data_IF_461869392847
#
_entry.id   IF_461869392847
#
_cell.length_a   1.000
_cell.length_b   1.000
_cell.length_c   1.000
_cell.angle_alpha   90.00
_cell.angle_beta   90.00
_cell.angle_gamma   90.00
#
_symmetry.space_group_name_H-M   'P 1'
#
loop_
_entity.id
_entity.type
_entity.pdbx_description
1 polymer ?
#
# COMPACT_ATOMS: atom_id res chain seq x y z
N UNK A 1 14.30 2.38 7.46
CA UNK A 1 13.30 3.51 7.16
C UNK A 1 13.52 3.89 5.68
N UNK A 2 12.63 3.98 4.71
CA UNK A 2 12.60 4.85 3.32
C UNK A 2 11.77 5.61 3.98
N UNK A 3 10.32 5.85 3.64
CA UNK A 3 9.25 6.75 3.84
C UNK A 3 9.15 7.52 2.67
N UNK A 4 9.15 7.22 1.21
CA UNK A 4 9.38 7.46 0.12
C UNK A 4 10.47 8.84 -0.03
N UNK A 5 11.45 8.87 0.98
CA UNK A 5 12.57 9.72 0.27
C UNK A 5 13.65 8.83 -0.36
N UNK A 6 13.91 7.37 -0.52
CA UNK A 6 14.89 6.61 -0.96
C UNK A 6 14.06 5.78 -1.98
N UNK A 7 13.19 6.73 -2.68
CA UNK A 7 12.51 5.81 -4.32
C UNK A 7 12.90 6.59 -4.94
N UNK A 8 13.50 7.55 -4.80
CA UNK A 8 14.29 8.54 -6.35
C UNK A 8 15.97 8.65 -6.09
N UNK A 9 16.68 8.75 -7.39
CA UNK A 9 17.92 8.45 -7.04
C UNK A 9 18.28 9.73 -7.37
N UNK A 10 19.24 10.09 -5.99
CA UNK A 10 20.03 10.82 -5.85
C UNK A 10 21.37 11.46 -6.82
N UNK A 11 21.63 12.73 -6.85
CA UNK A 11 22.92 12.72 -7.65
C UNK A 11 24.20 12.05 -6.98
N UNK A 12 24.35 11.62 -5.48
CA UNK A 12 25.49 10.96 -4.72
C UNK A 12 25.60 9.70 -5.18
N UNK A 13 23.77 8.99 -5.65
CA UNK A 13 23.89 7.22 -6.39
C UNK A 13 24.49 7.47 -7.73
N UNK A 14 24.79 8.57 -8.47
CA UNK A 14 25.42 8.91 -9.14
C UNK A 14 27.04 8.80 -9.38
N UNK A 15 27.57 9.74 -8.88
CA UNK A 15 28.81 10.59 -8.47
C UNK A 15 29.44 8.90 -7.96
N UNK A 16 29.16 8.81 -6.46
CA UNK A 16 29.77 7.47 -6.15
C UNK A 16 30.44 6.60 -7.34
N UNK A 17 29.24 5.51 -7.91
CA UNK A 17 30.28 4.42 -8.91
C UNK A 17 31.35 5.47 -9.65
N UNK A 18 30.79 6.47 -9.97
CA UNK A 18 31.57 7.35 -11.17
C UNK A 18 32.68 7.58 -10.80
N UNK A 19 32.97 8.07 -9.80
CA UNK A 19 34.22 7.91 -8.62
C UNK A 19 34.85 6.75 -8.37
N UNK A 20 34.07 5.72 -7.81
CA UNK A 20 34.50 4.44 -7.77
C UNK A 20 35.52 4.18 -9.08
N UNK A 21 34.72 4.52 -10.33
CA UNK A 21 35.93 3.80 -11.65
C UNK A 21 36.74 4.38 -11.96
N UNK A 22 36.96 6.19 -11.39
CA UNK A 22 38.09 6.80 -11.74
C UNK A 22 39.13 6.79 -10.85
N UNK A 23 39.23 6.26 -9.53
CA UNK A 23 39.97 5.71 -9.06
C UNK A 23 40.33 3.75 -8.56
N UNK A 24 39.85 3.56 -9.28
CA UNK A 24 39.46 1.71 -9.48
C UNK A 24 39.50 1.34 -7.96
N UNK A 25 38.76 1.97 -6.82
CA UNK A 25 38.59 1.98 -5.42
C UNK A 25 37.23 1.83 -5.36
N UNK A 26 37.12 0.85 -3.47
CA UNK A 26 35.19 1.57 -3.12
C UNK A 26 35.39 2.35 -2.66
N UNK A 27 34.22 3.59 -3.02
CA UNK A 27 33.92 4.44 -2.20
C UNK A 27 32.73 4.34 -1.68
N UNK A 28 32.92 4.67 -0.33
CA UNK A 28 31.73 4.93 0.58
C UNK A 28 31.19 6.38 0.69
N UNK A 29 30.17 6.35 0.68
CA UNK A 29 29.31 7.82 1.09
C UNK A 29 28.07 7.48 2.32
N UNK A 30 28.25 8.81 2.57
CA UNK A 30 27.16 8.61 4.33
C UNK A 30 26.82 10.34 4.63
N UNK A 31 25.81 10.78 4.09
CA UNK A 31 25.15 11.77 4.46
C UNK A 31 24.64 12.52 5.78
N UNK A 32 25.32 13.64 6.44
CA UNK A 32 24.70 13.74 7.76
C UNK A 32 23.47 13.68 7.86
N UNK A 33 23.08 14.01 9.09
CA UNK A 33 21.44 14.75 9.06
C UNK A 33 20.98 16.01 8.79
N UNK A 34 22.20 17.02 8.79
CA UNK A 34 22.10 18.50 8.14
C UNK A 34 22.01 18.01 6.68
N UNK A 35 22.60 17.50 6.51
CA UNK A 35 22.80 17.41 4.35
C UNK A 35 21.21 16.59 4.22
N UNK A 36 20.81 15.65 5.45
CA UNK A 36 19.38 14.96 4.61
C UNK A 36 18.91 15.84 5.21
N UNK A 37 18.36 16.91 6.04
CA UNK A 37 17.73 17.79 5.63
C UNK A 37 17.36 18.99 4.58
N UNK A 38 18.29 19.55 4.37
CA UNK A 38 19.05 20.18 3.44
C UNK A 38 18.59 19.96 2.15
N UNK A 39 19.01 18.70 1.56
CA UNK A 39 19.29 18.16 0.48
C UNK A 39 18.14 16.83 -0.05
N UNK A 40 17.92 15.94 0.82
CA UNK A 40 16.65 15.23 0.73
C UNK A 40 15.44 15.68 0.16
N UNK A 41 14.65 15.31 -1.13
CA UNK A 41 13.47 15.70 -1.73
C UNK A 41 12.60 15.87 -0.09
N UNK A 42 11.74 16.72 -0.55
CA UNK A 42 10.28 16.97 0.44
C UNK A 42 8.84 16.59 -0.03
N UNK A 43 8.36 16.51 1.01
CA UNK A 43 7.05 16.35 0.58
C UNK A 43 6.13 17.73 0.63
N UNK A 44 5.01 17.09 0.01
CA UNK A 44 3.53 18.27 0.35
C UNK A 44 3.93 19.00 -0.53
N UNK A 45 4.73 20.38 -0.52
CA UNK A 45 4.36 21.64 -1.02
C UNK A 45 3.45 22.23 -2.15
N UNK A 46 2.77 22.01 -1.40
CA UNK A 46 1.73 21.91 -2.47
C UNK A 46 0.08 23.25 -1.54
N UNK A 47 -0.55 23.68 -2.62
CA UNK A 47 -1.23 24.70 -2.07
C UNK A 47 -2.52 24.74 -2.94
N UNK A 48 -3.47 24.79 -2.17
CA UNK A 48 -5.17 24.18 -2.53
C UNK A 48 -5.78 25.27 -2.52
N UNK A 49 -6.31 25.83 -3.66
CA UNK A 49 -7.66 26.44 -3.95
C UNK A 49 -9.03 25.28 -4.07
N UNK A 50 -9.99 25.55 -3.42
CA UNK A 50 -11.10 24.75 -3.50
C UNK A 50 -12.23 25.69 -2.81
N UNK A 51 -13.46 24.96 -3.88
CA UNK A 51 -14.57 25.52 -3.67
C UNK A 51 -15.73 24.36 -3.63
N UNK A 52 -16.72 24.13 -3.39
CA UNK A 52 -17.72 23.53 -3.37
C UNK A 52 -18.93 23.79 -3.41
N UNK A 53 -19.78 23.36 -3.59
CA UNK A 53 -21.33 23.43 -3.81
C UNK A 53 -21.96 22.30 -3.29
N UNK A 54 -22.85 22.71 -2.56
CA UNK A 54 -23.87 21.29 -1.69
C UNK A 54 -25.63 21.92 -1.54
N UNK A 55 -26.21 21.05 -1.45
CA UNK A 55 -27.43 21.07 -1.19
C UNK A 55 -27.79 21.64 0.57
N UNK A 56 -28.46 22.47 0.65
CA UNK A 56 -28.88 22.82 2.39
C UNK A 56 -28.84 21.77 3.25
N UNK A 57 -29.33 20.09 2.56
CA UNK A 57 -29.86 19.29 2.85
C UNK A 57 -28.25 18.31 3.35
N UNK A 58 -27.23 19.25 2.64
CA UNK A 58 -25.83 18.17 2.76
C UNK A 58 -25.52 17.27 1.45
N UNK A 59 -26.40 17.04 0.55
CA UNK A 59 -26.09 16.51 -0.52
C UNK A 59 -25.36 17.42 -1.26
N UNK A 60 -23.89 16.53 -1.63
CA UNK A 60 -23.06 17.01 -2.62
C UNK A 60 -23.35 17.09 -3.83
N UNK A 61 -22.81 18.17 -4.45
CA UNK A 61 -22.85 18.39 -5.60
C UNK A 61 -21.86 18.72 -6.50
N UNK A 62 -20.60 19.37 -6.56
CA UNK A 62 -20.00 19.42 -7.24
C UNK A 62 -18.43 20.49 -6.21
N UNK A 63 -17.21 19.79 -7.07
CA UNK A 63 -16.22 20.89 -6.14
C UNK A 63 -15.24 21.01 -7.38
N UNK A 64 -14.70 22.34 -7.17
CA UNK A 64 -14.04 22.90 -8.19
C UNK A 64 -12.30 23.33 -6.98
N UNK A 65 -11.59 22.20 -7.37
CA UNK A 65 -9.92 22.21 -7.44
C UNK A 65 -8.81 23.32 -7.81
N UNK A 66 -7.56 23.56 -7.55
CA UNK A 66 -7.40 24.52 -8.33
C UNK A 66 -5.68 23.86 -7.12
N UNK A 67 -4.93 22.93 -7.59
CA UNK A 67 -3.36 23.02 -6.94
C UNK A 67 -2.00 23.65 -7.64
N UNK A 68 -1.83 24.05 -6.47
CA UNK A 68 -0.38 24.82 -7.01
C UNK A 68 0.54 24.18 -6.36
N UNK A 69 1.48 23.58 -7.15
CA UNK A 69 2.59 22.53 -6.66
C UNK A 69 3.88 23.31 -6.84
N UNK A 70 4.86 23.32 -5.89
CA UNK A 70 6.17 23.66 -5.24
C UNK A 70 6.67 22.46 -6.24
N UNK A 71 7.32 22.41 -7.51
CA UNK A 71 8.35 21.44 -7.25
C UNK A 71 9.79 21.75 -7.20
N UNK A 72 10.13 22.57 -6.67
CA UNK A 72 11.72 22.86 -6.25
C UNK A 72 12.17 23.20 -7.97
N UNK A 73 13.47 23.03 -7.60
CA UNK A 73 14.72 23.50 -9.24
C UNK A 73 14.45 22.94 -10.36
N UNK A 74 13.93 21.84 -9.83
CA UNK A 74 14.20 20.07 -10.51
C UNK A 74 12.88 19.83 -10.44
N UNK A 75 12.73 18.96 -11.62
CA UNK A 75 11.35 17.45 -11.02
C UNK A 75 12.23 16.74 -11.27
N UNK A 76 11.92 15.47 -9.66
CA UNK A 76 12.60 14.80 -9.50
C UNK A 76 11.54 12.87 -10.18
N UNK A 77 11.82 11.93 -9.94
CA UNK A 77 11.47 11.07 -10.93
C UNK A 77 10.03 10.82 -10.72
N UNK A 78 9.47 10.84 -9.16
CA UNK A 78 8.15 11.01 -8.92
C UNK A 78 7.32 12.49 -8.41
N UNK A 79 8.09 13.43 -8.73
CA UNK A 79 7.34 14.64 -8.90
C UNK A 79 5.88 15.09 -9.85
N UNK A 80 5.75 14.49 -10.49
CA UNK A 80 4.35 14.83 -11.31
C UNK A 80 3.70 13.73 -10.59
N UNK A 81 3.98 12.47 -9.67
CA UNK A 81 2.94 11.87 -9.20
C UNK A 81 2.03 12.79 -8.01
N UNK A 82 2.34 14.25 -7.10
CA UNK A 82 1.92 14.66 -6.52
C UNK A 82 0.70 15.30 -7.06
N UNK A 83 0.31 15.45 -8.22
CA UNK A 83 -0.93 15.44 -8.84
C UNK A 83 -2.04 14.28 -8.59
N UNK A 84 -1.66 13.65 -8.12
CA UNK A 84 -2.51 12.53 -7.45
C UNK A 84 -3.48 13.05 -6.03
N UNK A 85 -3.38 14.19 -6.34
CA UNK A 85 -4.35 15.11 -5.12
C UNK A 85 -5.33 15.95 -5.78
N UNK A 86 -5.34 15.78 -6.68
CA UNK A 86 -6.27 16.17 -7.41
C UNK A 86 -7.38 15.73 -8.08
N UNK A 87 -7.12 14.03 -8.52
CA UNK A 87 -7.36 12.83 -8.83
C UNK A 87 -8.37 12.45 -7.90
N UNK A 88 -7.57 12.34 -6.41
CA UNK A 88 -8.82 11.73 -5.21
C UNK A 88 -9.40 12.53 -4.40
N UNK A 89 -9.38 14.45 -4.99
CA UNK A 89 -9.80 14.96 -4.11
C UNK A 89 -11.54 15.02 -3.31
N UNK A 90 -12.20 13.42 -4.12
CA UNK A 90 -13.31 13.72 -3.74
C UNK A 90 -13.38 12.54 -2.78
N UNK A 91 -12.42 12.10 -2.41
CA UNK A 91 -12.20 11.71 -0.82
C UNK A 91 -13.17 10.13 -0.55
N UNK A 92 -13.54 9.79 -0.10
CA UNK A 92 -14.67 8.91 0.15
C UNK A 92 -16.34 9.05 -0.39
N UNK A 93 -16.52 9.99 -1.04
CA UNK A 93 -17.62 10.83 -1.31
C UNK A 93 -18.21 10.98 -2.67
N UNK A 94 -19.41 10.95 -2.69
CA UNK A 94 -20.63 10.62 -3.61
C UNK A 94 -20.54 12.48 -4.33
N UNK A 95 -19.74 12.28 -4.80
CA UNK A 95 -19.94 14.79 -5.83
C UNK A 95 -20.54 14.12 -7.02
N UNK A 96 -21.09 14.95 -7.23
CA UNK A 96 -22.16 15.11 -8.72
C UNK A 96 -20.79 15.33 -10.06
N UNK A 97 -20.05 16.22 -9.52
CA UNK A 97 -19.41 16.52 -10.70
C UNK A 97 -17.83 17.07 -9.89
N UNK A 98 -16.80 16.98 -10.12
CA UNK A 98 -15.54 17.10 -9.46
C UNK A 98 -14.73 18.16 -10.93
N UNK A 99 -14.07 18.99 -11.08
CA UNK A 99 -13.14 19.56 -11.95
C UNK A 99 -12.20 20.02 -11.29
N UNK A 100 -10.64 19.43 -11.58
CA UNK A 100 -9.37 19.62 -11.04
C UNK A 100 -8.59 20.60 -12.14
N UNK A 101 -7.42 21.25 -11.56
CA UNK A 101 -6.68 22.06 -12.69
C UNK A 101 -5.08 21.54 -11.45
N UNK A 102 -4.06 21.25 -11.66
CA UNK A 102 -2.43 21.20 -11.32
C UNK A 102 -2.02 21.94 -11.93
N UNK A 103 -1.16 23.14 -10.87
CA UNK A 103 -0.37 23.79 -11.67
C UNK A 103 1.37 23.65 -11.16
N UNK A 104 1.84 22.97 -11.44
CA UNK A 104 3.93 22.95 -11.24
C UNK A 104 4.28 24.21 -11.33
N UNK A 105 5.09 25.01 -10.71
CA UNK A 105 5.70 25.92 -9.87
C UNK A 105 7.63 25.48 -9.92
N UNK A 106 8.20 26.02 -11.13
CA UNK A 106 9.68 25.63 -10.58
C UNK A 106 10.08 27.05 -9.29
N UNK A 107 11.26 26.92 -8.30
CA UNK A 107 11.24 27.58 -7.22
C UNK A 107 13.12 27.48 -6.80
N UNK A 108 13.62 28.14 -6.06
CA UNK A 108 14.91 27.85 -6.00
C UNK A 108 14.93 26.97 -4.83
N UNK A 109 14.32 25.73 -4.41
CA UNK A 109 14.36 24.68 -3.70
C UNK A 109 14.63 23.57 -4.47
N UNK A 110 14.67 22.39 -3.19
CA UNK A 110 14.65 20.94 -3.28
C UNK A 110 13.78 20.41 -4.01
N UNK A 111 13.66 19.48 -5.01
CA UNK A 111 12.42 18.80 -5.78
C UNK A 111 11.39 18.74 -4.52
N UNK A 112 10.44 18.52 -5.12
CA UNK A 112 8.94 18.00 -3.84
C UNK A 112 9.08 16.49 -4.55
N UNK A 113 8.75 15.44 -4.14
CA UNK A 113 9.22 14.39 -4.59
C UNK A 113 8.17 13.34 -2.81
N UNK A 114 7.73 12.05 -2.98
CA UNK A 114 7.54 10.96 -2.20
C UNK A 114 7.69 11.33 -0.85
N UNK A 115 6.91 11.54 -0.19
CA UNK A 115 7.31 11.63 1.40
C UNK A 115 5.91 10.96 2.17
N UNK A 116 5.63 9.47 2.69
CA UNK A 116 4.54 8.19 2.87
C UNK A 116 3.42 9.06 2.30
N UNK A 117 3.72 7.93 0.83
CA UNK A 117 2.68 8.59 -0.19
C UNK A 117 3.13 9.63 -1.53
N UNK A 118 2.09 9.82 -1.71
CA UNK A 118 2.43 11.24 -3.03
C UNK A 118 1.04 11.97 -2.80
N UNK A 119 0.89 13.27 -3.04
CA UNK A 119 -0.20 13.68 -3.35
C UNK A 119 -1.82 12.85 -2.68
N UNK A 120 -1.79 11.78 -2.43
CA UNK A 120 -3.17 11.20 -1.15
C UNK A 120 -3.28 11.85 0.17
N UNK A 121 -2.44 12.18 0.83
CA UNK A 121 -2.52 12.60 2.04
C UNK A 121 -3.17 14.39 1.82
N UNK A 122 -2.40 14.35 1.03
CA UNK A 122 -2.97 16.18 0.32
C UNK A 122 -4.69 15.90 0.11
N UNK A 123 -4.94 15.01 -1.13
CA UNK A 123 -6.15 14.52 -1.40
C UNK A 123 -7.31 14.41 -0.53
N UNK A 124 -6.40 13.46 0.63
CA UNK A 124 -7.67 13.03 1.90
C UNK A 124 -7.72 14.35 2.77
N UNK A 125 -6.78 15.54 2.83
CA UNK A 125 -6.65 16.70 3.50
C UNK A 125 -7.67 16.93 3.37
N UNK A 126 -7.44 17.75 1.49
CA UNK A 126 -8.39 18.38 1.01
C UNK A 126 -10.13 18.13 1.32
N UNK A 127 -10.19 17.08 1.02
CA UNK A 127 -12.35 16.53 0.90
C UNK A 127 -12.07 16.61 2.59
N UNK A 128 -11.09 16.33 3.71
CA UNK A 128 -12.00 15.92 5.19
C UNK A 128 -11.94 17.54 5.50
N UNK A 129 -11.42 18.66 4.84
CA UNK A 129 -11.23 19.87 5.47
C UNK A 129 -12.27 20.37 4.82
N UNK A 130 -12.80 20.30 3.45
CA UNK A 130 -13.99 20.81 2.74
C UNK A 130 -15.46 20.04 3.69
N UNK A 131 -15.38 18.61 3.87
CA UNK A 131 -16.26 18.14 4.94
C UNK A 131 -16.52 18.85 5.51
N UNK A 132 -15.69 19.20 6.71
CA UNK A 132 -15.76 19.95 7.64
C UNK A 132 -16.39 21.50 7.58
N UNK A 133 -15.54 22.00 7.11
CA UNK A 133 -16.27 23.24 6.58
C UNK A 133 -17.94 23.52 6.03
N UNK A 134 -18.20 22.33 5.28
CA UNK A 134 -19.52 22.37 4.91
C UNK A 134 -20.60 22.18 5.76
N UNK A 135 -20.10 21.26 6.52
CA UNK A 135 -20.71 20.73 8.31
C UNK A 135 -20.84 22.11 8.94
N UNK A 136 -19.92 22.80 9.11
CA UNK A 136 -19.52 24.16 9.80
C UNK A 136 -20.96 25.32 9.36
N UNK A 137 -21.06 25.17 7.74
CA UNK A 137 -21.78 26.03 7.50
C UNK A 137 -23.48 25.29 6.80
N UNK A 138 -23.39 24.26 7.15
CA UNK A 138 -24.84 23.60 7.25
C UNK A 138 -25.77 23.38 8.65
N UNK A 139 -24.66 23.84 9.39
CA UNK A 139 -24.67 23.86 10.67
C UNK A 139 -25.41 22.15 11.24
N UNK A 140 -24.83 21.35 10.36
CA UNK A 140 -24.73 19.48 10.46
C UNK A 140 -23.75 18.93 11.26
N UNK A 141 -24.37 17.73 11.49
CA UNK A 141 -22.91 17.12 12.64
C UNK A 141 -22.08 16.60 11.67
N UNK A 142 -20.69 16.33 11.95
CA UNK A 142 -19.82 16.29 11.19
C UNK A 142 -19.77 14.24 10.06
N UNK A 143 -20.12 14.13 11.42
CA UNK A 143 -20.45 11.87 11.01
C UNK A 143 -21.21 12.42 10.04
N UNK A 144 -22.40 12.95 10.24
CA UNK A 144 -23.76 12.86 10.04
C UNK A 144 -23.85 13.21 8.11
N UNK A 145 -22.76 14.64 8.14
CA UNK A 145 -22.70 14.69 6.42
C UNK A 145 -21.83 13.73 6.28
N UNK A 146 -20.89 13.08 6.20
CA UNK A 146 -19.76 12.04 5.85
C UNK A 146 -21.25 10.79 5.40
N UNK A 147 -21.53 10.56 6.24
CA UNK A 147 -22.76 9.21 6.28
C UNK A 147 -23.70 9.28 5.31
N UNK A 148 -24.33 10.74 4.96
CA UNK A 148 -25.34 10.87 4.05
C UNK A 148 -24.40 10.99 2.38
N UNK A 149 -23.12 10.95 2.34
CA UNK A 149 -22.64 11.15 1.09
C UNK A 149 -21.52 9.92 1.06
N UNK A 150 -21.66 9.16 1.81
CA UNK A 150 -20.85 7.31 1.18
C UNK A 150 -21.46 6.87 -0.20
N UNK A 151 -20.83 6.17 -0.58
CA UNK A 151 -21.17 5.35 -1.21
C UNK A 151 -21.55 3.85 -0.15
N UNK A 152 -23.30 3.53 -0.55
CA UNK A 152 -23.62 2.50 -0.06
C UNK A 152 -22.58 1.11 -0.53
N UNK A 153 -22.37 0.25 0.73
CA UNK A 153 -21.71 -1.11 0.42
C UNK A 153 -21.85 -1.95 -0.49
N UNK A 154 -22.96 -1.72 -1.22
CA UNK A 154 -23.55 -2.78 -2.87
C UNK A 154 -23.30 -1.63 -3.84
N UNK A 155 -22.77 -0.38 -4.01
CA UNK A 155 -22.04 0.34 -5.28
C UNK A 155 -20.78 -0.22 -5.81
N UNK A 156 -20.47 -0.91 -4.57
CA UNK A 156 -19.11 -1.17 -4.88
C UNK A 156 -18.87 -2.62 -5.85
N UNK A 157 -18.00 -2.48 -7.03
CA UNK A 157 -16.94 -1.65 -7.20
C UNK A 157 -17.71 0.06 -7.68
N UNK A 158 -17.00 0.74 -7.10
CA UNK A 158 -17.56 2.28 -6.88
C UNK A 158 -16.84 2.93 -8.12
N UNK A 159 -17.50 3.86 -9.26
CA UNK A 159 -16.16 4.69 -9.98
C UNK A 159 -16.36 6.19 -9.98
N UNK A 160 -15.47 6.68 -9.33
CA UNK A 160 -14.80 7.91 -8.86
C UNK A 160 -15.20 8.93 -10.18
N UNK A 161 -15.16 10.25 -9.63
CA UNK A 161 -15.58 11.30 -11.00
C UNK A 161 -14.50 11.56 -11.60
N UNK A 162 -13.10 10.63 -11.70
CA UNK A 162 -12.15 10.72 -12.27
C UNK A 162 -11.98 9.37 -13.27
N UNK A 163 -12.96 8.61 -13.22
CA UNK A 163 -12.75 7.13 -13.32
C UNK A 163 -12.03 6.20 -12.53
N UNK A 164 -11.39 6.30 -12.16
CA UNK A 164 -11.08 5.31 -11.10
C UNK A 164 -11.38 4.63 -10.20
N UNK A 165 -11.94 3.21 -10.76
CA UNK A 165 -12.86 2.02 -9.80
C UNK A 165 -11.90 1.77 -8.50
N UNK A 166 -12.79 1.60 -7.65
CA UNK A 166 -12.73 1.84 -6.05
C UNK A 166 -13.38 0.00 -5.59
N UNK A 167 -12.51 -0.86 -5.70
CA UNK A 167 -12.88 -2.34 -5.62
C UNK A 167 -13.48 -2.43 -4.38
N UNK A 168 -13.75 -2.17 -3.03
CA UNK A 168 -14.79 -2.75 -2.41
C UNK A 168 -14.59 -1.33 -1.02
N UNK A 169 -15.71 -1.43 -0.44
CA UNK A 169 -15.56 -0.55 1.07
C UNK A 169 -16.95 -0.70 1.93
N UNK A 170 -16.74 -0.35 3.07
CA UNK A 170 -17.73 -0.19 4.19
C UNK A 170 -17.50 0.89 4.87
N UNK A 171 -17.55 2.52 4.25
CA UNK A 171 -17.49 3.36 4.75
C UNK A 171 -18.30 3.37 6.07
N UNK A 172 -19.51 3.59 5.97
CA UNK A 172 -20.34 3.54 7.25
C UNK A 172 -19.63 2.71 8.39
N UNK A 173 -19.64 1.87 8.15
CA UNK A 173 -19.19 0.35 9.31
C UNK A 173 -17.92 1.02 9.82
N UNK A 174 -16.68 1.18 9.12
CA UNK A 174 -16.03 2.10 9.62
C UNK A 174 -16.01 3.37 10.75
N UNK A 175 -16.68 3.90 10.12
CA UNK A 175 -16.66 5.47 10.78
C UNK A 175 -17.65 5.30 12.52
N UNK A 176 -18.77 4.12 11.74
CA UNK A 176 -19.55 3.71 13.16
C UNK A 176 -18.48 2.93 13.70
N UNK A 177 -17.81 1.95 13.92
CA UNK A 177 -16.71 1.28 14.64
C UNK A 177 -16.23 2.92 15.61
N UNK A 178 -15.49 3.60 14.35
CA UNK A 178 -14.65 4.57 15.07
C UNK A 178 -15.12 5.44 16.09
N UNK A 179 -16.57 5.76 15.52
CA UNK A 179 -17.08 6.73 16.86
C UNK A 179 -17.52 6.44 17.93
N UNK A 180 -17.97 4.88 17.71
CA UNK A 180 -18.24 4.09 19.27
C UNK A 180 -17.13 3.72 20.02
N UNK A 181 -15.98 3.23 19.35
CA UNK A 181 -14.80 3.25 20.20
C UNK A 181 -14.08 4.46 20.75
N UNK A 182 -14.71 5.90 20.31
CA UNK A 182 -14.01 6.85 20.33
C UNK A 182 -15.21 7.11 21.64
N UNK A 183 -16.59 6.72 21.55
CA UNK A 183 -17.44 7.38 22.90
C UNK A 183 -17.61 8.81 22.12
N UNK A 184 -17.97 9.20 20.78
CA UNK A 184 -18.46 10.33 20.13
C UNK A 184 -19.32 11.18 20.84
N UNK A 185 -20.62 11.15 20.88
CA UNK A 185 -21.72 11.14 21.50
C UNK A 185 -21.33 12.25 22.67
N UNK A 186 -21.02 11.30 24.26
CA UNK A 186 -20.28 12.15 25.00
C UNK A 186 -19.43 13.24 25.50
N UNK A 187 -18.71 12.54 24.07
CA UNK A 187 -17.29 13.57 24.03
C UNK A 187 -17.91 14.88 23.49
N UNK A 188 -19.06 14.86 22.67
CA UNK A 188 -19.42 16.40 21.97
C UNK A 188 -20.12 16.91 22.80
N UNK A 189 -20.99 16.18 23.74
CA UNK A 189 -21.43 16.74 24.75
C UNK A 189 -20.88 17.38 25.84
N UNK A 190 -19.52 16.73 26.47
CA UNK A 190 -18.93 17.70 27.11
C UNK A 190 -17.85 18.76 26.52
N UNK A 191 -17.75 18.66 25.30
CA UNK A 191 -17.02 19.54 24.49
C UNK A 191 -18.21 20.62 24.82
N UNK A 192 -19.11 20.65 25.02
CA UNK A 192 -19.84 21.95 24.85
C UNK A 192 -20.41 22.28 26.32
N UNK A 193 -20.14 21.54 27.50
CA UNK A 193 -20.04 21.93 28.81
C UNK A 193 -18.25 22.80 28.98
N UNK A 194 -17.09 22.17 28.44
CA UNK A 194 -16.17 22.83 28.50
C UNK A 194 -15.86 24.39 27.83
N UNK A 195 -16.68 23.94 26.59
CA UNK A 195 -16.73 25.58 25.99
C UNK A 195 -17.52 26.71 26.66
N UNK A 196 -18.79 26.21 27.44
CA UNK A 196 -18.70 27.11 28.26
C UNK A 196 -18.31 27.68 28.93
N UNK A 197 -17.39 27.23 30.15
CA UNK A 197 -16.46 27.03 30.38
C UNK A 197 -14.93 28.07 30.60
N UNK A 198 -15.18 28.56 29.15
CA UNK A 198 -13.96 28.85 28.35
C UNK A 198 -12.80 28.67 28.20
N UNK A 199 -12.67 27.18 27.70
CA UNK A 199 -12.29 25.84 27.60
C UNK A 199 -12.08 25.85 25.61
N UNK A 200 -10.97 26.07 25.07
CA UNK A 200 -10.52 25.49 23.88
C UNK A 200 -10.19 24.08 23.23
N UNK A 201 -11.88 23.64 23.43
CA UNK A 201 -11.04 22.08 22.76
C UNK A 201 -12.28 21.72 21.23
N UNK A 202 -11.23 20.20 20.69
CA UNK A 202 -11.53 20.07 19.63
C UNK A 202 -11.86 18.84 19.23
N UNK A 203 -12.57 18.06 18.71
CA UNK A 203 -13.13 16.88 17.96
C UNK A 203 -12.63 16.86 16.51
N UNK A 204 -11.72 16.38 16.08
CA UNK A 204 -11.48 15.99 14.52
C UNK A 204 -12.07 14.33 14.14
N UNK A 205 -12.44 14.80 12.57
CA UNK A 205 -13.11 13.55 12.15
C UNK A 205 -12.30 13.24 10.87
N UNK A 206 -11.47 12.21 10.61
CA UNK A 206 -11.15 11.85 8.94
C UNK A 206 -11.59 10.42 8.98
N UNK A 207 -12.85 10.79 7.53
CA UNK A 207 -12.44 9.06 6.75
C UNK A 207 -11.78 9.20 5.46
N UNK A 208 -11.36 8.46 5.37
CA UNK A 208 -9.59 8.21 4.39
C UNK A 208 -9.73 6.52 3.48
N UNK A 209 -9.70 7.22 2.18
CA UNK A 209 -9.52 6.00 1.02
C UNK A 209 -8.14 6.40 0.67
N UNK A 210 -7.70 5.24 0.60
CA UNK A 210 -6.30 5.50 -0.61
C UNK A 210 -6.10 4.32 -1.52
N UNK A 211 -5.38 5.40 -2.44
CA UNK A 211 -4.73 4.37 -3.71
C UNK A 211 -2.97 3.75 -3.55
N UNK A 212 -3.40 2.21 -3.47
CA UNK A 212 -2.31 1.45 -2.87
C UNK A 212 -2.26 0.49 -4.30
N UNK A 213 -1.03 -0.40 -3.90
CA UNK A 213 -0.97 -1.18 -4.98
C UNK A 213 -0.87 -0.88 -6.23
N UNK A 214 0.50 -0.07 -6.32
CA UNK A 214 0.81 1.19 -7.46
C UNK A 214 1.22 -0.27 -8.81
N UNK A 215 0.75 -0.58 -9.55
CA UNK A 215 1.07 -1.62 -10.62
C UNK A 215 0.11 -1.67 -12.55
N UNK A 216 -1.25 -1.31 -11.83
CA UNK A 216 -1.75 -1.69 -13.46
C UNK A 216 -1.27 -0.69 -14.59
N UNK A 217 -1.00 -1.35 -15.42
CA UNK A 217 -0.11 -0.93 -16.90
C UNK A 217 -0.72 -0.14 -17.87
N UNK A 218 -2.27 -0.54 -17.75
CA UNK A 218 -3.09 0.36 -18.63
C UNK A 218 -3.20 2.03 -17.60
N UNK A 219 -3.06 2.09 -16.65
CA UNK A 219 -3.84 3.56 -15.82
C UNK A 219 -1.86 4.02 -15.79
N UNK A 220 -1.32 3.38 -15.20
CA UNK A 220 0.59 3.92 -14.75
C UNK A 220 1.18 4.07 -15.92
N UNK A 221 1.07 3.42 -17.54
CA UNK A 221 2.32 3.39 -18.32
C UNK A 221 2.27 4.91 -18.88
N UNK A 222 0.88 5.51 -19.40
CA UNK A 222 1.41 7.14 -19.75
C UNK A 222 2.21 7.82 -18.70
N UNK A 223 2.30 8.09 -17.48
CA UNK A 223 2.63 8.27 -16.50
C UNK A 223 4.39 8.23 -16.29
N UNK A 224 4.55 6.85 -16.65
CA UNK A 224 6.08 6.10 -16.16
C UNK A 224 6.90 5.57 -17.71
N UNK A 225 6.16 6.32 -18.77
CA UNK A 225 7.06 6.39 -20.11
C UNK A 225 6.62 5.05 -20.84
N UNK A 226 5.69 4.11 -20.37
CA UNK A 226 5.22 2.81 -20.80
C UNK A 226 5.55 1.68 -20.10
N UNK A 227 6.58 1.84 -18.25
CA UNK A 227 6.86 1.12 -17.97
C UNK A 227 5.73 -0.10 -16.93
N UNK A 228 5.35 -1.25 -17.38
CA UNK A 228 4.63 -1.60 -16.15
C UNK A 228 4.98 -1.90 -14.93
N UNK A 229 4.49 -1.72 -14.04
CA UNK A 229 5.06 -1.45 -12.27
C UNK A 229 4.79 -2.67 -11.80
N UNK A 230 4.99 -4.12 -12.62
CA UNK A 230 4.69 -5.66 -11.81
C UNK A 230 5.46 -5.59 -11.19
N UNK A 231 5.80 -7.19 -9.96
CA UNK A 231 5.94 -7.59 -9.21
C UNK A 231 6.65 -8.87 -9.77
N UNK A 232 7.89 -9.28 -8.97
CA UNK A 232 8.04 -10.83 -9.28
C UNK A 232 8.34 -11.49 -7.76
N UNK A 233 8.81 -13.00 -7.88
CA UNK A 233 9.03 -13.55 -6.93
C UNK A 233 9.53 -14.95 -7.52
N UNK A 234 10.59 -15.19 -6.97
CA UNK A 234 11.18 -17.08 -7.79
C UNK A 234 11.06 -18.05 -6.28
N UNK A 235 10.45 -18.74 -6.00
CA UNK A 235 10.14 -19.82 -4.54
C UNK A 235 10.81 -20.70 -5.71
N UNK A 236 12.02 -21.40 -4.23
CA UNK A 236 12.84 -22.62 -4.77
C UNK A 236 12.96 -23.66 -3.56
N UNK A 237 12.38 -24.33 -3.78
CA UNK A 237 12.62 -25.53 -2.15
C UNK A 237 13.89 -26.49 -2.79
N UNK A 238 14.33 -26.77 -1.92
CA UNK A 238 15.76 -27.13 -1.67
C UNK A 238 15.72 -28.76 -1.62
N UNK A 239 16.29 -29.82 -1.83
CA UNK A 239 16.46 -31.26 -1.29
C UNK A 239 16.05 -31.52 -0.48
N UNK A 240 16.67 -30.68 0.74
CA UNK A 240 16.30 -30.72 2.22
C UNK A 240 15.14 -30.19 2.48
N UNK A 241 14.27 -29.70 1.88
CA UNK A 241 12.39 -29.28 2.15
C UNK A 241 12.95 -27.32 2.55
N UNK A 242 14.21 -27.20 2.74
CA UNK A 242 13.90 -25.54 3.14
C UNK A 242 13.62 -24.76 1.68
N UNK A 243 13.22 -23.27 2.02
CA UNK A 243 12.99 -22.66 0.98
C UNK A 243 12.99 -21.98 0.85
N UNK A 244 13.71 -21.38 -0.40
CA UNK A 244 14.38 -19.60 -0.72
C UNK A 244 13.46 -19.02 -1.65
N UNK A 245 12.83 -17.68 -1.14
CA UNK A 245 11.85 -17.32 -2.11
C UNK A 245 12.82 -15.40 -2.19
N UNK A 246 12.50 -15.41 -3.66
CA UNK A 246 13.14 -13.61 -3.58
C UNK A 246 12.63 -13.37 -4.84
N UNK A 247 12.45 -11.84 -3.96
CA UNK A 247 11.33 -11.37 -4.11
C UNK A 247 12.33 -9.60 -4.64
N UNK A 248 11.33 -9.07 -5.57
CA UNK A 248 11.56 -8.17 -6.59
C UNK A 248 11.17 -6.24 -5.12
N UNK A 249 10.12 -6.53 -4.47
CA UNK A 249 10.29 -5.77 -3.01
C UNK A 249 11.52 -5.28 -2.19
N UNK A 250 11.47 -4.56 -1.43
CA UNK A 250 12.57 -4.16 -0.71
C UNK A 250 11.88 -4.32 0.68
N UNK A 251 12.24 -4.58 1.90
CA UNK A 251 12.17 -4.41 2.97
C UNK A 251 13.31 -3.22 3.69
N UNK A 252 12.31 -2.46 4.62
CA UNK A 252 13.28 -0.78 5.12
C UNK A 252 12.36 -0.84 6.48
N UNK A 253 11.81 -1.73 6.79
CA UNK A 253 11.84 -1.67 8.08
C UNK A 253 10.30 -2.21 8.55
N UNK A 254 8.98 -2.21 7.20
CA UNK A 254 7.61 -2.65 7.12
C UNK A 254 7.39 -4.09 7.72
N UNK A 255 8.61 -5.08 8.14
CA UNK A 255 8.34 -6.23 8.37
C UNK A 255 7.71 -7.30 6.91
N UNK A 256 8.53 -6.71 5.82
CA UNK A 256 8.33 -8.10 5.03
C UNK A 256 8.59 -9.16 4.74
N UNK A 257 9.97 -9.44 5.26
CA UNK A 257 10.91 -10.55 5.64
C UNK A 257 10.06 -11.72 6.24
N UNK A 258 8.63 -11.04 7.20
CA UNK A 258 8.26 -12.20 7.90
C UNK A 258 6.47 -11.91 7.45
N UNK A 259 6.26 -11.32 6.75
CA UNK A 259 4.77 -11.21 6.50
C UNK A 259 5.06 -11.78 4.84
N UNK A 260 5.65 -11.97 4.34
CA UNK A 260 6.29 -12.65 3.19
C UNK A 260 6.20 -14.00 3.28
N UNK A 261 7.23 -14.75 4.58
CA UNK A 261 7.50 -15.87 4.75
C UNK A 261 5.86 -16.18 5.19
N UNK A 262 4.98 -16.21 5.79
CA UNK A 262 3.54 -16.07 6.43
C UNK A 262 3.27 -16.57 5.03
N UNK A 263 3.09 -15.86 4.43
CA UNK A 263 2.31 -16.28 2.53
C UNK A 263 2.88 -17.23 2.38
N UNK A 264 4.02 -17.48 2.03
CA UNK A 264 4.80 -18.34 1.69
C UNK A 264 4.18 -19.92 2.77
N UNK A 265 4.26 -19.70 3.75
CA UNK A 265 3.95 -21.33 4.48
C UNK A 265 3.04 -21.03 4.61
N UNK A 266 1.42 -20.44 4.46
CA UNK A 266 0.44 -20.60 4.64
C UNK A 266 0.04 -21.43 3.10
N UNK A 267 0.95 -21.01 2.05
CA UNK A 267 0.61 -21.78 0.15
C UNK A 267 1.20 -22.89 0.32
N UNK A 268 2.26 -23.67 0.93
CA UNK A 268 2.99 -24.73 0.94
C UNK A 268 2.78 -25.03 2.03
N UNK A 269 2.37 -24.75 2.76
CA UNK A 269 2.38 -25.69 4.32
C UNK A 269 3.61 -26.39 5.11
N UNK A 270 4.52 -25.52 4.62
CA UNK A 270 6.23 -25.57 5.80
C UNK A 270 6.05 -24.80 6.53
N UNK A 271 7.05 -25.20 7.82
CA UNK A 271 7.40 -24.15 9.30
C UNK A 271 7.65 -23.02 8.37
N UNK A 272 7.61 -21.59 8.97
CA UNK A 272 7.74 -20.71 8.37
C UNK A 272 9.38 -20.42 8.92
N UNK A 273 10.62 -21.17 10.02
CA UNK A 273 11.71 -21.48 10.28
C UNK A 273 12.51 -21.85 8.89
N UNK A 274 12.13 -22.63 7.91
CA UNK A 274 11.97 -23.03 6.73
C UNK A 274 12.50 -22.16 5.38
N UNK A 275 11.89 -20.97 5.78
CA UNK A 275 11.54 -19.53 4.97
C UNK A 275 12.89 -18.76 4.47
N UNK A 276 13.36 -18.85 3.72
CA UNK A 276 14.35 -17.30 3.51
C UNK A 276 14.35 -16.97 3.01
N UNK A 277 13.95 -15.48 2.94
CA UNK A 277 13.35 -14.07 2.02
C UNK A 277 14.35 -13.28 1.35
N UNK A 278 14.53 -13.38 0.57
CA UNK A 278 15.90 -12.73 -0.40
C UNK A 278 15.57 -11.50 -1.17
N UNK A 279 15.63 -10.49 -0.54
CA UNK A 279 15.75 -9.06 -1.95
C UNK A 279 16.99 -8.65 -1.49
N UNK A 280 16.89 -7.53 -2.61
CA UNK A 280 17.80 -6.08 -2.36
C UNK A 280 19.23 -6.44 -3.61
N UNK A 281 19.60 -7.83 -3.26
CA UNK A 281 20.69 -7.95 -4.68
C UNK A 281 20.24 -8.21 -5.97
N UNK A 282 20.41 -7.27 -6.93
CA UNK A 282 19.50 -7.55 -8.23
C UNK A 282 20.24 -8.66 -9.20
N UNK A 283 21.38 -9.34 -8.66
CA UNK A 283 21.97 -10.06 -9.19
C UNK A 283 21.22 -11.55 -8.77
N UNK A 284 20.49 -11.32 -8.03
CA UNK A 284 19.71 -12.91 -7.60
C UNK A 284 18.34 -12.50 -7.57
N UNK A 285 17.94 -13.79 -7.75
CA UNK A 285 16.30 -13.92 -7.74
C UNK A 285 15.64 -13.83 -9.32
N UNK A 286 14.52 -13.22 -9.02
CA UNK A 286 13.99 -12.72 -10.59
C UNK A 286 14.50 -11.70 -10.92
N UNK A 287 14.35 -11.45 -13.05
CA UNK A 287 15.20 -10.80 -13.70
C UNK A 287 14.84 -9.45 -13.16
N UNK A 288 13.91 -9.22 -12.21
CA UNK A 288 13.24 -7.41 -12.38
C UNK A 288 12.07 -7.40 -11.40
N UNK A 289 12.14 -6.32 -10.52
CA UNK A 289 11.20 -5.75 -9.79
C UNK A 289 11.28 -4.77 -9.56
N UNK A 290 10.07 -3.84 -8.80
CA UNK A 290 10.16 -2.39 -8.77
C UNK A 290 10.07 -1.82 -7.22
N UNK A 291 10.58 -2.84 -6.46
CA UNK A 291 10.32 -2.23 -5.13
C UNK A 291 9.54 -2.10 -4.35
N UNK A 292 9.82 -1.51 -3.19
CA UNK A 292 8.70 -1.17 -2.25
C UNK A 292 8.48 0.89 -1.97
N UNK A 293 7.06 0.70 -2.65
CA UNK A 293 6.67 2.52 -2.03
C UNK A 293 5.19 2.64 -2.58
N UNK A 294 4.23 3.22 -1.90
CA UNK A 294 2.74 3.21 -3.11
C UNK A 294 2.63 2.28 -2.26
N UNK A 295 2.68 1.89 -1.12
CA UNK A 295 2.19 0.68 -0.22
C UNK A 295 1.79 -0.80 -0.97
N UNK A 296 2.66 -1.04 -1.82
CA UNK A 296 2.18 -1.99 -2.90
C UNK A 296 3.20 -3.70 -2.38
N UNK A 297 4.02 -3.49 -1.86
CA UNK A 297 4.81 -4.78 -1.75
C UNK A 297 3.61 -6.14 -1.39
N UNK A 298 2.53 -5.84 -0.72
CA UNK A 298 1.78 -7.06 -0.40
C UNK A 298 0.81 -7.08 -1.22
N UNK A 299 0.01 -5.87 -1.62
CA UNK A 299 -0.88 -5.79 -3.39
C UNK A 299 -0.64 -6.67 -4.34
N UNK A 300 0.81 -6.29 -4.59
CA UNK A 300 1.78 -6.63 -5.90
C UNK A 300 2.89 -7.53 -5.68
N UNK A 301 3.51 -7.90 -4.92
CA UNK A 301 4.91 -8.83 -4.52
C UNK A 301 4.24 -10.29 -3.58
N UNK A 302 3.24 -9.58 -2.74
CA UNK A 302 2.59 -10.54 -1.97
C UNK A 302 1.81 -11.81 -2.91
N UNK A 303 1.12 -11.10 -4.10
CA UNK A 303 0.70 -11.92 -4.83
C UNK A 303 1.51 -12.30 -5.95
N UNK A 304 2.55 -12.17 -6.71
CA UNK A 304 3.67 -12.34 -7.28
C UNK A 304 4.10 -13.45 -6.14
N UNK A 305 4.26 -13.69 -5.47
CA UNK A 305 5.06 -14.69 -4.11
C UNK A 305 3.45 -15.80 -4.35
N UNK A 306 2.13 -15.74 -3.97
CA UNK A 306 1.24 -16.73 -3.69
C UNK A 306 0.87 -17.37 -5.07
N UNK A 307 1.40 -16.40 -6.16
CA UNK A 307 1.47 -17.15 -7.77
C UNK A 307 2.61 -17.99 -8.06
N UNK A 308 4.04 -17.63 -7.62
CA UNK A 308 4.88 -18.81 -7.48
C UNK A 308 4.92 -20.10 -6.51
N UNK A 309 4.14 -20.07 -5.36
CA UNK A 309 3.92 -20.96 -5.13
C UNK A 309 2.99 -21.91 -5.48
N UNK A 310 1.80 -21.28 -6.13
CA UNK A 310 1.06 -22.25 -6.75
C UNK A 310 1.89 -23.04 -7.66
N UNK A 311 2.48 -22.67 -8.60
CA UNK A 311 3.39 -22.78 -9.59
C UNK A 311 4.28 -24.20 -9.51
N UNK A 312 4.54 -23.74 -8.17
CA UNK A 312 5.81 -24.74 -7.13
C UNK A 312 4.51 -26.19 -7.31
N UNK A 313 3.51 -25.99 -6.30
CA UNK A 313 2.58 -27.13 -6.16
C UNK A 313 2.07 -27.65 -7.37
N UNK A 314 1.99 -26.55 -8.73
CA UNK A 314 1.64 -27.67 -9.47
C UNK A 314 3.06 -28.56 -10.21
N UNK A 315 3.47 -28.09 -10.20
CA UNK A 315 4.94 -29.16 -10.36
C UNK A 315 5.11 -30.12 -10.01
N UNK A 316 5.01 -29.52 -8.22
CA UNK A 316 4.70 -31.23 -7.24
C UNK A 316 4.20 -31.97 -7.26
N UNK A 317 2.75 -31.49 -7.81
CA UNK A 317 1.51 -32.67 -8.17
C UNK A 317 2.30 -33.64 -9.51
N UNK A 318 3.15 -33.04 -10.43
CA UNK A 318 3.90 -33.66 -11.43
C UNK A 318 4.52 -34.74 -10.46
N UNK A 319 5.62 -34.32 -9.91
CA UNK A 319 6.44 -35.07 -9.41
C UNK A 319 5.50 -36.27 -8.36
N UNK A 320 4.80 -35.68 -7.51
CA UNK A 320 3.79 -36.30 -6.80
C UNK A 320 3.29 -38.13 -7.39
N UNK A 321 2.84 -37.33 -8.55
CA UNK A 321 1.98 -38.09 -9.65
C UNK A 321 3.02 -39.56 -9.71
N UNK A 322 4.53 -39.07 -10.16
CA UNK A 322 5.54 -39.92 -10.56
C UNK A 322 5.68 -41.04 -9.55
N UNK A 323 6.10 -40.38 -8.27
CA UNK A 323 6.53 -41.28 -7.02
C UNK A 323 5.37 -41.84 -6.41
N UNK A 324 4.16 -41.31 -6.53
CA UNK A 324 2.96 -42.10 -5.76
C UNK A 324 2.40 -43.42 -6.85
N UNK A 325 2.97 -42.96 -8.12
CA UNK A 325 2.61 -44.07 -9.31
C UNK A 325 1.34 -43.99 -9.11
N UNK A 326 0.29 -42.81 -9.57
CA UNK A 326 -0.93 -41.69 -9.48
C UNK A 326 -0.82 -41.29 -11.20
N UNK A 327 -1.92 -40.90 -11.56
CA UNK A 327 -2.60 -39.80 -12.48
C UNK A 327 -2.16 -38.67 -11.74
N UNK A 328 -1.71 -37.54 -12.76
CA UNK A 328 -2.16 -36.09 -11.75
C UNK A 328 -3.15 -35.34 -12.25
N UNK A 329 -3.99 -35.74 -12.64
CA UNK A 329 -5.25 -35.05 -12.10
C UNK A 329 -5.71 -35.82 -10.54
N UNK A 330 -5.23 -36.79 -10.32
CA UNK A 330 -5.99 -37.46 -8.95
C UNK A 330 -4.99 -37.50 -7.69
N UNK A 331 -3.30 -36.21 -7.98
CA UNK A 331 -3.24 -35.60 -7.22
C UNK A 331 -3.73 -34.15 -6.46
N UNK A 332 -4.25 -34.83 -5.06
CA UNK A 332 -4.75 -33.33 -4.45
C UNK A 332 -3.07 -32.70 -3.37
N UNK A 333 -3.14 -31.39 -3.57
CA UNK A 333 -2.02 -30.88 -2.38
C UNK A 333 -2.81 -30.28 -1.25
N UNK A 334 -2.72 -30.67 -0.10
CA UNK A 334 -2.84 -29.65 1.02
C UNK A 334 -2.40 -29.83 1.84
N UNK A 335 -1.84 -28.73 2.76
CA UNK A 335 -1.20 -28.06 3.78
C UNK A 335 0.40 -29.39 3.63
N UNK A 336 0.90 -29.06 2.76
CA UNK A 336 2.30 -29.54 2.41
C UNK A 336 2.45 -30.69 2.61
N UNK A 337 1.56 -31.62 1.75
CA UNK A 337 1.05 -32.84 1.88
C UNK A 337 0.80 -32.89 0.29
N UNK A 338 1.27 -33.87 -0.98
CA UNK A 338 0.94 -34.34 -1.73
C UNK A 338 0.23 -35.87 -1.67
N UNK A 339 -1.07 -36.40 -2.23
CA UNK A 339 -1.92 -37.01 -1.72
C UNK A 339 -3.16 -37.42 -3.26
N UNK A 340 -3.09 -39.30 -3.29
CA UNK A 340 -4.35 -39.26 -4.00
C UNK A 340 -5.61 -39.22 -3.73
N UNK A 341 -6.54 -38.68 -4.64
CA UNK A 341 -7.65 -38.44 -3.99
C UNK A 341 -8.33 -39.60 -3.74
N UNK A 342 -9.36 -39.39 -2.63
CA UNK A 342 -9.51 -40.62 -2.11
C UNK A 342 -9.38 -41.37 -1.09
N UNK A 343 -7.32 -41.21 -1.32
CA UNK A 343 -6.84 -42.52 -0.15
C UNK A 343 -5.78 -41.50 0.20
N UNK A 344 -5.89 -40.70 1.10
CA UNK A 344 -5.23 -39.40 1.85
C UNK A 344 -3.97 -40.52 2.66
N UNK A 345 -3.98 -41.52 2.85
CA UNK A 345 -2.76 -42.58 3.95
C UNK A 345 -1.59 -42.53 1.95
N UNK A 346 -1.89 -42.56 1.10
CA UNK A 346 -1.36 -42.47 -0.40
C UNK A 346 -0.49 -40.99 -0.27
N UNK A 347 0.45 -40.12 0.42
CA UNK A 347 0.67 -39.34 0.54
C UNK A 347 2.63 -39.16 0.78
N UNK A 348 2.79 -38.01 0.38
CA UNK A 348 4.41 -37.49 0.37
C UNK A 348 4.02 -35.95 1.01
N UNK A 349 5.08 -35.65 1.96
CA UNK A 349 5.26 -34.44 2.21
C UNK A 349 5.73 -33.87 1.17
N UNK A 350 5.85 -32.01 0.95
CA UNK A 350 6.87 -31.19 0.07
C UNK A 350 8.01 -31.68 0.04
N UNK A 351 8.50 -31.94 1.26
CA UNK A 351 10.11 -32.47 1.07
C UNK A 351 10.55 -33.28 0.66
N UNK A 352 10.01 -34.56 0.60
CA UNK A 352 10.08 -35.50 0.11
C UNK A 352 9.76 -35.34 -1.39
N UNK A 353 8.79 -35.27 -1.74
CA UNK A 353 8.44 -34.45 -3.37
C UNK A 353 9.21 -33.81 -3.80
N UNK A 354 10.08 -32.86 -3.35
CA UNK A 354 11.10 -31.98 -3.42
C UNK A 354 12.62 -32.70 -3.68
N UNK A 355 12.80 -33.53 -2.56
CA UNK A 355 14.10 -34.44 -2.84
C UNK A 355 14.03 -35.37 -3.94
N UNK A 356 12.74 -35.77 -4.51
CA UNK A 356 12.07 -36.99 -5.61
C UNK A 356 12.04 -35.84 -7.10
N UNK A 357 12.20 -34.35 -7.08
CA UNK A 357 12.51 -33.98 -7.96
C UNK A 357 13.91 -33.46 -8.33
N UNK A 358 14.73 -33.73 -7.50
CA UNK A 358 16.44 -33.70 -7.88
C UNK A 358 16.82 -34.45 -8.27
N UNK A 359 15.96 -36.32 -7.96
CA UNK A 359 16.75 -37.51 -8.85
C UNK A 359 15.91 -37.79 -9.97
N UNK A 360 15.65 -39.05 -10.60
CA UNK A 360 15.45 -39.40 -11.46
C UNK A 360 14.26 -39.66 -11.51
N UNK A 361 13.58 -38.62 -12.52
CA UNK A 361 12.66 -38.16 -12.52
C UNK A 361 11.95 -38.65 -14.50
N UNK A 362 10.55 -38.99 -14.65
CA UNK A 362 10.12 -39.28 -15.73
C UNK A 362 10.62 -38.45 -17.28
N UNK A 363 10.51 -39.20 -18.04
CA UNK A 363 11.45 -38.56 -19.45
C UNK A 363 10.37 -37.05 -19.54
N UNK A 364 10.69 -36.06 -20.16
CA UNK A 364 10.13 -34.96 -20.13
C UNK A 364 10.33 -33.76 -19.17
N UNK A 365 10.17 -34.52 -17.61
CA UNK A 365 9.95 -33.67 -16.63
C UNK A 365 11.58 -32.68 -16.38
N UNK A 366 11.37 -31.63 -16.20
CA UNK A 366 12.24 -30.65 -15.79
C UNK A 366 13.25 -31.16 -14.46
N UNK A 367 13.92 -31.36 -13.68
CA UNK A 367 14.92 -31.08 -12.60
C UNK A 367 14.42 -30.30 -11.92
N UNK A 368 14.72 -30.22 -10.27
CA UNK A 368 14.28 -29.05 -9.20
C UNK A 368 12.89 -29.16 -8.99
N UNK A 369 12.51 -27.92 -8.16
CA UNK A 369 11.88 -27.72 -7.71
C UNK A 369 11.17 -26.09 -7.00
N UNK A 370 11.37 -25.37 -8.23
CA UNK A 370 10.86 -23.77 -8.15
C UNK A 370 10.06 -22.92 -9.73
N UNK A 371 9.67 -22.13 -8.88
CA UNK A 371 8.78 -21.51 -10.17
C UNK A 371 9.06 -19.96 -9.78
N UNK A 372 9.18 -19.40 -10.89
CA UNK A 372 9.00 -17.48 -11.09
C UNK A 372 7.55 -16.95 -11.71
N UNK A 373 6.89 -15.74 -10.75
CA UNK A 373 5.76 -15.40 -11.12
C UNK A 373 6.15 -14.46 -11.56
N UNK A 374 5.29 -13.21 -12.18
CA UNK A 374 5.18 -12.35 -12.62
C UNK A 374 3.86 -11.49 -12.12
N UNK A 375 3.66 -10.82 -11.21
CA UNK A 375 2.49 -10.24 -11.47
C UNK A 375 2.03 -8.40 -11.58
N UNK A 376 1.25 -8.30 -12.65
CA UNK A 376 0.49 -7.22 -12.94
C UNK A 376 -0.58 -6.89 -12.37
N UNK A 377 -1.11 -5.99 -11.45
CA UNK A 377 -2.78 -6.19 -10.99
C UNK A 377 -3.18 -5.51 -11.80
N UNK A 378 -4.69 -5.98 -12.37
CA UNK A 378 -5.90 -5.43 -13.14
C UNK A 378 -6.29 -3.95 -12.42
N UNK A 379 -6.25 -3.58 -11.08
CA UNK A 379 -6.79 -2.16 -10.66
C UNK A 379 -5.78 -1.83 -9.50
N UNK A 380 -5.82 -0.61 -8.58
CA UNK A 380 -5.65 -0.86 -7.86
C UNK A 380 -6.19 -1.19 -6.69
N UNK A 381 -5.58 -1.18 -5.31
CA UNK A 381 -6.50 -1.76 -3.95
C UNK A 381 -6.80 -0.23 -3.48
N UNK A 382 -7.62 -0.31 -2.63
CA UNK A 382 -8.22 1.00 -1.78
C UNK A 382 -8.83 0.51 -0.83
N UNK A 383 -7.76 0.29 0.30
CA UNK A 383 -8.05 0.52 1.77
C UNK A 383 -8.70 1.41 2.55
N UNK A 384 -9.52 1.39 3.39
CA UNK A 384 -9.78 2.63 3.92
C UNK A 384 -9.97 2.65 5.69
N UNK A 385 -10.39 4.12 6.17
CA UNK A 385 -10.64 3.80 7.41
C UNK A 385 -11.38 5.27 8.00
N UNK A 386 -11.08 5.40 9.49
CA UNK A 386 -12.14 6.25 9.69
C UNK A 386 -11.46 7.09 10.93
N UNK A 387 -11.08 7.70 11.27
CA UNK A 387 -10.09 8.57 12.80
C UNK A 387 -10.74 9.57 13.15
N UNK A 388 -10.74 9.74 14.60
CA UNK A 388 -11.16 10.62 15.61
C UNK A 388 -10.19 10.94 16.63
N UNK A 389 -10.17 12.40 16.92
CA UNK A 389 -9.21 12.83 17.56
C UNK A 389 -9.62 14.15 18.58
N UNK A 390 -9.72 13.64 20.05
CA UNK A 390 -9.98 14.90 20.41
C UNK A 390 -8.64 15.96 21.00
N UNK A 391 -8.78 17.17 20.94
CA UNK A 391 -7.77 18.00 21.68
C UNK A 391 -8.27 19.26 22.74
N UNK A 392 -6.92 19.55 23.72
CA UNK A 392 -7.20 20.77 24.15
C UNK A 392 -6.05 21.36 23.47
N UNK A 393 -6.96 22.80 23.79
CA UNK A 393 -6.07 23.84 23.17
C UNK A 393 -5.20 24.75 24.64
N UNK A 394 -4.44 25.24 24.94
CA UNK A 394 -3.74 26.08 25.79
C UNK A 394 -4.21 27.75 25.30
N UNK A 395 -5.02 28.46 25.89
CA UNK A 395 -5.59 29.56 25.20
C UNK A 395 -4.35 30.66 25.85
N UNK A 396 -3.67 30.85 25.93
CA UNK A 396 -2.08 31.62 26.15
C UNK A 396 -1.00 31.43 25.56
N UNK A 397 -0.93 30.10 25.37
CA UNK A 397 0.44 29.65 24.80
C UNK A 397 0.07 29.29 23.10
N UNK A 398 -0.91 28.62 22.71
CA UNK A 398 -1.98 28.11 21.68
C UNK A 398 -0.85 26.31 21.66
N UNK A 399 -0.72 26.01 22.86
CA UNK A 399 -0.08 24.47 22.65
C UNK A 399 -1.12 23.49 23.12
N UNK A 400 -1.04 22.46 21.74
CA UNK A 400 -2.01 21.60 21.66
C UNK A 400 -1.81 20.54 22.03
N UNK A 401 -3.25 19.81 23.40
CA UNK A 401 -2.68 18.48 23.84
C UNK A 401 -3.31 17.26 23.14
N UNK A 402 -3.18 16.06 22.55
CA UNK A 402 -4.32 15.29 22.25
C UNK A 402 -4.75 14.34 23.69
N UNK A 403 -5.96 14.15 23.76
CA UNK A 403 -6.45 13.57 24.80
C UNK A 403 -7.16 12.37 24.68
N UNK A 404 -7.81 12.58 23.55
CA UNK A 404 -8.09 11.05 22.78
C UNK A 404 -7.69 10.65 21.33
N UNK A 405 -7.34 9.50 21.08
CA UNK A 405 -7.47 9.27 19.45
C UNK A 405 -7.50 7.90 19.26
N UNK A 406 -8.65 7.54 18.25
CA UNK A 406 -9.19 6.66 17.93
C UNK A 406 -9.15 6.09 16.17
N UNK A 407 -8.48 5.14 15.81
CA UNK A 407 -8.48 4.74 14.57
C UNK A 407 -9.06 3.41 14.10
N UNK A 408 -9.33 3.19 12.79
CA UNK A 408 -10.04 2.04 12.05
C UNK A 408 -9.49 2.32 10.31
N UNK A 409 -8.67 0.90 10.49
CA UNK A 409 -8.22 0.97 9.19
C UNK A 409 -9.00 -0.25 8.95
N UNK A 410 -9.26 -0.27 7.04
CA UNK A 410 -9.85 -1.69 6.53
C UNK A 410 -8.46 -1.91 5.54
N UNK A 411 -8.30 -2.82 5.68
CA UNK A 411 -6.93 -3.06 4.59
C UNK A 411 -7.08 -4.52 4.01
N UNK A 412 -8.61 -5.15 4.39
CA UNK A 412 -8.80 -6.23 3.74
C UNK A 412 -8.55 -7.52 4.43
N UNK A 413 -7.71 -8.47 3.92
CA UNK A 413 -7.18 -9.76 4.73
C UNK A 413 -5.70 -9.24 5.28
N UNK A 414 -5.79 -9.18 6.78
CA UNK A 414 -4.73 -9.00 7.43
C UNK A 414 -4.11 -10.18 7.41
N UNK A 415 -2.43 -10.11 7.00
CA UNK A 415 -1.44 -11.31 7.39
C UNK A 415 -1.32 -11.27 8.60
N UNK A 416 -0.83 -9.86 9.16
CA UNK A 416 0.20 -10.41 10.85
C UNK A 416 -0.67 -8.86 11.20
N UNK A 417 -1.40 -8.66 12.46
CA UNK A 417 -2.33 -8.10 13.18
C UNK A 417 -0.95 -7.04 13.66
N UNK A 418 0.07 -7.63 14.33
CA UNK A 418 0.63 -7.21 15.38
C UNK A 418 2.23 -6.17 13.76
N UNK A 419 1.96 -6.48 12.91
CA UNK A 419 2.72 -5.56 12.40
C UNK A 419 2.17 -4.14 11.44
N UNK A 420 0.99 -4.75 11.11
CA UNK A 420 -0.14 -3.70 11.01
C UNK A 420 -0.33 -2.71 12.49
N UNK A 421 -0.35 -2.95 13.54
CA UNK A 421 -0.13 -2.39 14.58
C UNK A 421 0.92 -1.49 14.53
#
# INVERSE_FOLDING_TARGET
GGFGSKISPYPEDFLVPAVSKLIERPVKWTESRTEAVQNAYAGRGQIFDVEVAAKKDGTLLGMRVTQTLDAGAYMALFSAFQTCACLMAGGAYKWKAISSRSIGVLTNKIPTDPYRSAGRPEATHVAERMMDLLALELKMDRAELRKKNFPDKSEFPWTQNFGLVVDSGDYHGSLDKVLKLFGYDELRREQAEARKKGKLVGIGLSTWIELCGLGPGAVTGPATGGVVLSESAHVKIHPAGGVSVYVGTHNHGQGNDTTHAQIVADALGVPIESIDIRHGDTNEGPGFGYGTYGSRSLAVGGVAISRACAKVVEKGKQVAAHVLEAAEEDIVFDQGKFHVKGAPDRSKAIGEVAFAAYGRLASGMEQGLEAVAYFEPSNFVWPFGAHVCAVEIDAETGAVQITKYAAVDDCGNIINPMIVE
#
